data_IF_776483969170
#
_entry.id   IF_776483969170
#
_cell.length_a   1.000
_cell.length_b   1.000
_cell.length_c   1.000
_cell.angle_alpha   90.00
_cell.angle_beta   90.00
_cell.angle_gamma   90.00
#
_symmetry.space_group_name_H-M   'P 1'
#
loop_
_entity.id
_entity.type
_entity.pdbx_description
1 polymer ?
#
# COMPACT_ATOMS: atom_id res chain seq x y z
N UNK A 1 -18.26 -15.68 -6.31
CA UNK A 1 -18.35 -14.98 -5.16
C UNK A 1 -17.44 -12.84 -5.71
N UNK A 2 -18.21 -12.19 -5.78
CA UNK A 2 -17.55 -10.74 -6.16
C UNK A 2 -17.29 -10.16 -4.64
N UNK A 3 -15.53 -9.73 -5.11
CA UNK A 3 -15.31 -8.27 -3.91
C UNK A 3 -15.90 -6.97 -4.99
N UNK A 4 -16.37 -6.27 -3.59
CA UNK A 4 -16.68 -5.15 -3.63
C UNK A 4 -15.92 -4.02 -2.39
N UNK A 5 -15.23 -3.06 -3.25
CA UNK A 5 -14.22 -2.05 -3.28
C UNK A 5 -15.03 -0.73 -3.01
N UNK A 6 -14.74 -0.18 -1.66
CA UNK A 6 -16.01 1.37 -1.66
C UNK A 6 -15.01 2.41 -1.10
N UNK A 7 -14.73 3.22 -1.90
CA UNK A 7 -13.69 4.58 -1.82
C UNK A 7 -14.63 5.85 -0.87
N UNK A 8 -14.72 5.95 0.09
CA UNK A 8 -15.11 7.53 0.72
C UNK A 8 -14.31 8.43 0.36
N UNK A 9 -15.46 9.38 0.03
CA UNK A 9 -14.61 10.84 0.16
C UNK A 9 -14.28 11.49 0.85
N UNK A 10 -14.75 11.23 1.96
CA UNK A 10 -14.30 11.44 3.10
C UNK A 10 -14.26 10.99 4.62
N UNK A 11 -14.13 11.27 6.13
CA UNK A 11 -14.00 10.79 7.13
C UNK A 11 -15.62 10.32 7.52
N UNK A 12 -16.26 11.37 7.27
CA UNK A 12 -17.90 11.22 7.50
C UNK A 12 -18.53 9.84 7.35
N UNK A 13 -18.63 9.74 5.26
CA UNK A 13 -18.72 9.02 4.38
C UNK A 13 -18.54 7.43 5.14
N UNK A 14 -16.99 7.50 5.22
CA UNK A 14 -16.00 6.30 5.87
C UNK A 14 -17.05 5.76 7.41
N UNK A 15 -17.24 6.82 8.10
CA UNK A 15 -17.87 6.45 9.51
C UNK A 15 -19.28 5.59 9.30
N UNK A 16 -19.95 6.33 8.67
CA UNK A 16 -21.56 6.00 8.43
C UNK A 16 -21.82 4.76 7.56
N UNK A 17 -20.18 4.39 6.54
CA UNK A 17 -20.79 3.13 5.97
C UNK A 17 -20.25 2.19 7.35
N UNK A 18 -19.26 1.94 7.90
CA UNK A 18 -19.13 1.67 9.01
C UNK A 18 -19.67 0.69 9.93
N UNK A 19 -20.41 1.94 10.19
CA UNK A 19 -21.74 1.91 10.93
C UNK A 19 -23.00 1.00 10.43
N UNK A 20 -23.66 1.26 8.97
CA UNK A 20 -24.18 0.45 8.04
C UNK A 20 -23.41 -1.27 8.36
N UNK A 21 -22.56 -1.18 7.99
CA UNK A 21 -21.90 -2.61 7.76
C UNK A 21 -22.16 -3.35 9.28
N UNK A 22 -21.02 -2.62 10.34
CA UNK A 22 -22.13 -3.42 11.69
C UNK A 22 -23.24 -3.43 11.90
N UNK A 23 -24.18 -3.02 11.50
CA UNK A 23 -25.49 -3.08 11.76
C UNK A 23 -25.89 -4.78 11.11
N UNK A 24 -25.42 -4.93 9.89
CA UNK A 24 -25.92 -6.09 8.96
C UNK A 24 -25.09 -7.26 9.09
N UNK A 25 -24.01 -6.90 10.53
CA UNK A 25 -23.17 -8.25 10.57
C UNK A 25 -22.21 -8.57 9.38
N UNK A 26 -21.76 -7.55 8.37
CA UNK A 26 -20.93 -7.53 7.38
C UNK A 26 -19.15 -7.27 7.94
N UNK A 27 -18.35 -7.95 7.66
CA UNK A 27 -17.15 -8.29 7.99
C UNK A 27 -16.27 -7.31 7.14
N UNK A 28 -15.70 -6.40 7.56
CA UNK A 28 -14.91 -5.17 6.56
C UNK A 28 -13.64 -5.47 7.10
N UNK A 29 -12.47 -5.45 6.14
CA UNK A 29 -11.09 -4.97 6.32
C UNK A 29 -11.12 -3.54 6.35
N UNK A 30 -9.77 -2.12 6.76
CA UNK A 30 -9.85 -1.32 6.77
C UNK A 30 -8.09 -1.23 6.68
N UNK A 31 -8.11 -1.24 5.34
CA UNK A 31 -6.19 -1.12 4.87
C UNK A 31 -5.96 0.44 5.37
N UNK A 32 -5.33 0.61 6.58
CA UNK A 32 -5.01 1.82 7.05
C UNK A 32 -3.39 2.47 6.38
N UNK A 33 -2.63 1.24 6.08
CA UNK A 33 -1.60 1.51 5.42
C UNK A 33 -1.20 1.52 3.99
N UNK A 34 -0.89 2.59 3.31
CA UNK A 34 -0.88 3.22 1.67
C UNK A 34 -0.01 1.49 1.46
N UNK A 35 1.17 1.08 2.23
CA UNK A 35 2.13 0.50 1.73
C UNK A 35 2.42 -0.74 3.20
N UNK A 36 2.87 -1.90 3.02
CA UNK A 36 3.10 -2.40 4.04
C UNK A 36 4.17 -2.03 5.12
N UNK A 37 4.50 -2.47 6.04
CA UNK A 37 5.68 -1.56 6.86
C UNK A 37 7.07 -2.60 6.04
N UNK A 38 7.31 -3.71 6.11
CA UNK A 38 8.68 -4.13 5.33
C UNK A 38 8.70 -3.18 3.59
N UNK A 39 7.74 -2.98 3.11
CA UNK A 39 7.89 -2.16 2.15
C UNK A 39 8.59 -0.56 2.39
N UNK A 40 7.69 0.18 3.13
CA UNK A 40 8.31 1.37 3.95
C UNK A 40 10.13 1.24 4.03
N UNK A 41 9.84 0.28 4.77
CA UNK A 41 11.72 -0.23 5.50
C UNK A 41 12.80 -0.08 3.97
N UNK A 42 12.06 -1.05 3.39
CA UNK A 42 13.05 -1.37 2.08
C UNK A 42 13.37 -0.18 1.47
N UNK A 43 12.58 0.29 0.98
CA UNK A 43 12.29 1.68 0.62
C UNK A 43 13.54 2.59 0.88
N UNK A 44 13.44 3.07 2.66
CA UNK A 44 14.34 3.84 3.94
C UNK A 44 15.65 2.72 3.14
N UNK A 45 15.82 1.47 3.32
CA UNK A 45 17.16 1.23 3.35
C UNK A 45 17.70 1.57 1.80
N UNK A 46 16.82 1.08 0.66
CA UNK A 46 17.36 1.92 -0.63
C UNK A 46 17.93 2.63 -0.55
N UNK A 47 17.36 3.65 -0.13
CA UNK A 47 17.47 5.54 -0.61
C UNK A 47 19.09 6.15 0.20
N UNK A 48 19.31 5.23 1.39
CA UNK A 48 20.69 5.53 2.56
C UNK A 48 21.80 4.52 1.60
N UNK A 49 21.13 3.33 0.84
CA UNK A 49 22.48 3.04 0.27
C UNK A 49 22.55 3.64 -1.38
N UNK A 50 21.62 4.28 -1.78
CA UNK A 50 21.85 4.87 -2.97
C UNK A 50 22.72 6.30 -2.56
N UNK A 51 22.39 6.60 -1.47
CA UNK A 51 22.98 7.93 -1.23
C UNK A 51 24.56 7.56 -0.24
N UNK A 52 24.81 6.45 -0.33
CA UNK A 52 25.79 5.72 -0.10
C UNK A 52 26.71 5.58 -1.35
N UNK A 53 26.65 5.35 -2.35
CA UNK A 53 26.43 4.80 -3.74
C UNK A 53 26.91 3.14 -3.44
N UNK A 54 26.30 2.64 -2.62
CA UNK A 54 26.37 1.14 -2.56
C UNK A 54 24.79 0.48 -3.33
N UNK A 55 25.03 0.50 -4.74
CA UNK A 55 23.95 0.96 -5.67
C UNK A 55 24.98 0.05 -7.01
N UNK A 56 24.40 -1.05 -7.70
CA UNK A 56 24.52 -1.27 -8.90
C UNK A 56 24.19 -0.34 -10.07
N UNK A 57 24.99 -0.10 -11.10
CA UNK A 57 24.14 0.62 -12.03
C UNK A 57 23.88 -0.86 -13.57
N UNK A 58 22.75 -0.74 -13.69
CA UNK A 58 22.53 -1.66 -15.10
C UNK A 58 22.63 -1.05 -16.05
N UNK A 59 23.32 -1.78 -17.01
CA UNK A 59 23.23 -0.72 -19.17
C UNK A 59 22.20 -1.84 -19.47
N UNK A 60 21.58 -1.19 -20.69
CA UNK A 60 20.78 -2.33 -21.08
C UNK A 60 21.31 -3.44 -22.03
N UNK A 61 22.64 -3.10 -22.55
CA UNK A 61 23.40 -4.06 -23.33
C UNK A 61 23.60 -5.37 -22.19
N UNK A 62 22.97 -4.91 -20.46
CA UNK A 62 23.31 -6.19 -19.62
C UNK A 62 21.91 -6.84 -19.24
N UNK A 63 21.16 -6.47 -19.87
CA UNK A 63 19.78 -6.82 -19.38
C UNK A 63 19.27 -7.77 -20.82
N UNK A 64 19.83 -7.43 -21.83
CA UNK A 64 19.62 -7.82 -23.07
C UNK A 64 20.15 -9.05 -23.87
N UNK A 65 20.90 -10.02 -23.27
CA UNK A 65 21.95 -10.67 -24.30
C UNK A 65 21.04 -11.73 -24.40
#
# INVERSE_FOLDING_TARGET
>A
MSTLTVHPENQEQLSALKVFMKAFNIVFEENKQPYNAQFINKMRLSKEQASKGETVKVTLDEIWK
#
